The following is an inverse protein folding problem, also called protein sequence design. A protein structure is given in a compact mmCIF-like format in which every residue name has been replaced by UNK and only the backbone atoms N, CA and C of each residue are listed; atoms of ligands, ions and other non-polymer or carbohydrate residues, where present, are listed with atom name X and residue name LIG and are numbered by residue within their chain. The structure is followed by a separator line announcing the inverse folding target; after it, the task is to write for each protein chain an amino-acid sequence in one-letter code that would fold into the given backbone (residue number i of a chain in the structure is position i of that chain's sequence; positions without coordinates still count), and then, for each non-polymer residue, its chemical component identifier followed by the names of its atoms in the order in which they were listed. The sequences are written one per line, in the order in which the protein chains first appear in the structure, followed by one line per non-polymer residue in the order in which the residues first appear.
data_IF_915252881571
#
_entry.id   IF_915252881571
#
_cell.length_a   1.000
_cell.length_b   1.000
_cell.length_c   1.000
_cell.angle_alpha   90.00
_cell.angle_beta   90.00
_cell.angle_gamma   90.00
#
_symmetry.space_group_name_H-M   'P 1'
#
loop_
_entity.id
_entity.type
_entity.pdbx_description
1 polymer ?
#
# COMPACT_ATOMS: atom_id res chain seq x y z
N UNK A 1 -18.67 26.32 44.82
CA UNK A 1 -18.31 27.18 44.01
C UNK A 1 -17.16 26.63 43.22
N UNK A 2 -16.49 25.43 42.12
CA UNK A 2 -15.63 25.02 41.75
C UNK A 2 -16.32 24.45 40.36
N UNK A 3 -15.52 24.31 39.67
CA UNK A 3 -15.84 23.45 38.49
C UNK A 3 -16.72 23.93 37.17
N UNK A 4 -16.14 25.31 36.29
CA UNK A 4 -17.12 25.36 35.34
C UNK A 4 -15.87 25.94 34.21
N UNK A 5 -14.76 26.52 34.65
CA UNK A 5 -13.71 27.33 33.69
C UNK A 5 -12.68 26.06 33.21
N UNK A 6 -12.53 25.26 34.39
CA UNK A 6 -11.42 24.12 33.41
C UNK A 6 -11.27 23.14 31.98
N UNK A 7 -12.56 22.72 32.05
CA UNK A 7 -13.52 21.88 30.65
C UNK A 7 -13.43 22.51 29.69
N UNK A 8 -13.19 23.88 29.26
CA UNK A 8 -13.03 24.21 27.73
C UNK A 8 -12.11 24.98 27.44
N UNK A 9 -10.64 24.97 28.38
CA UNK A 9 -9.45 25.00 27.99
C UNK A 9 -8.87 23.53 27.13
N UNK A 10 -9.14 22.65 27.37
CA UNK A 10 -8.57 21.83 26.87
C UNK A 10 -9.04 21.57 25.82
N UNK A 11 -10.49 21.26 25.68
CA UNK A 11 -10.99 20.94 24.25
C UNK A 11 -10.62 22.08 22.62
N UNK A 12 -10.13 23.50 23.19
CA UNK A 12 -9.62 24.86 22.63
C UNK A 12 -8.21 24.20 22.28
N UNK A 13 -7.32 23.51 22.74
CA UNK A 13 -6.07 23.33 22.54
C UNK A 13 -5.83 22.61 21.22
N UNK A 14 -6.86 21.23 21.64
CA UNK A 14 -7.15 19.60 20.99
C UNK A 14 -7.33 20.07 19.47
N UNK A 15 -8.34 20.97 19.40
CA UNK A 15 -8.94 21.65 18.58
C UNK A 15 -7.75 22.20 17.58
N UNK A 16 -6.97 23.06 18.14
CA UNK A 16 -6.05 24.28 17.20
C UNK A 16 -4.91 23.05 16.73
N UNK A 17 -4.40 22.25 17.59
CA UNK A 17 -3.52 20.95 16.91
C UNK A 17 -4.03 19.89 16.34
N UNK A 18 -4.96 19.47 16.34
CA UNK A 18 -5.81 18.84 14.96
C UNK A 18 -5.58 19.92 13.71
N UNK A 19 -6.35 21.29 13.98
CA UNK A 19 -6.61 22.17 12.17
C UNK A 19 -4.99 22.18 12.05
N UNK A 20 -3.92 22.66 12.49
CA UNK A 20 -2.51 23.02 12.10
C UNK A 20 -2.23 21.17 11.83
N UNK A 21 -2.65 20.01 12.41
CA UNK A 21 -1.96 18.34 11.46
C UNK A 21 -2.90 18.84 10.19
N UNK A 22 -3.88 19.17 10.01
CA UNK A 22 -4.76 18.63 9.11
C UNK A 22 -4.07 19.68 7.40
N UNK A 23 -3.82 20.87 7.70
CA UNK A 23 -3.13 21.38 7.00
C UNK A 23 -1.82 21.23 6.22
N UNK A 24 -1.06 20.73 7.30
CA UNK A 24 0.15 20.14 7.40
C UNK A 24 -0.21 18.79 6.03
N UNK A 25 -1.60 18.11 6.78
CA UNK A 25 -1.47 17.01 5.65
C UNK A 25 -1.77 17.21 4.24
N UNK A 26 -2.60 18.40 4.01
CA UNK A 26 -3.09 18.85 2.95
C UNK A 26 -1.68 19.32 2.22
N UNK A 27 -0.81 19.99 2.48
CA UNK A 27 0.82 20.37 1.62
C UNK A 27 1.41 18.98 1.74
N UNK A 28 1.30 17.91 2.15
CA UNK A 28 2.15 17.14 1.95
C UNK A 28 0.84 16.23 0.40
N UNK A 29 -0.34 16.49 0.94
CA UNK A 29 -0.82 15.97 -0.51
C UNK A 29 -0.63 16.21 -1.61
N UNK A 30 -0.39 17.89 -1.46
CA UNK A 30 -0.32 19.05 -3.08
C UNK A 30 1.43 18.43 -3.55
N UNK A 31 2.19 18.53 -2.63
CA UNK A 31 3.48 18.29 -2.63
C UNK A 31 3.31 16.84 -3.63
N UNK A 32 3.10 15.83 -3.10
CA UNK A 32 2.74 14.44 -3.71
C UNK A 32 2.36 14.80 -5.01
N UNK A 33 1.10 15.44 -4.95
CA UNK A 33 0.78 15.47 -6.68
C UNK A 33 1.75 16.28 -7.51
N UNK A 34 2.13 17.05 -7.24
CA UNK A 34 3.51 17.48 -7.79
C UNK A 34 4.43 16.77 -8.45
N UNK A 35 4.78 15.31 -7.90
CA UNK A 35 5.52 14.91 -8.02
C UNK A 35 4.93 13.35 -8.56
N UNK A 36 3.51 13.02 -8.53
CA UNK A 36 3.12 12.20 -9.29
C UNK A 36 3.57 11.51 -10.42
N UNK A 37 3.05 12.40 -11.46
CA UNK A 37 3.35 12.12 -12.76
C UNK A 37 4.84 11.59 -13.05
N UNK A 38 5.93 12.48 -12.36
CA UNK A 38 6.95 12.01 -12.08
C UNK A 38 7.75 10.53 -11.67
N UNK A 39 6.61 10.07 -10.56
CA UNK A 39 7.37 8.68 -9.86
C UNK A 39 6.33 7.84 -9.54
N UNK A 40 5.19 8.40 -11.02
CA UNK A 40 4.49 6.98 -10.98
C UNK A 40 4.63 6.45 -12.09
N UNK A 41 4.79 4.91 -11.72
CA UNK A 41 5.56 3.48 -12.82
C UNK A 41 4.47 3.38 -13.92
N UNK A 42 3.12 3.61 -13.81
CA UNK A 42 2.10 3.77 -15.09
C UNK A 42 2.56 4.70 -16.02
N UNK A 43 3.39 6.05 -15.96
CA UNK A 43 3.27 6.69 -16.79
C UNK A 43 4.45 6.73 -17.61
N UNK A 44 5.63 6.22 -17.27
CA UNK A 44 6.95 6.11 -17.91
C UNK A 44 7.37 4.59 -17.65
N UNK A 45 6.75 3.78 -16.80
CA UNK A 45 7.28 2.34 -17.47
C UNK A 45 6.92 1.43 -17.99
N UNK A 46 7.40 0.99 -18.96
CA UNK A 46 6.93 -0.23 -20.07
C UNK A 46 6.42 -1.54 -19.21
N UNK A 47 5.40 -1.67 -19.32
CA UNK A 47 4.41 -2.35 -19.08
C UNK A 47 5.39 -3.78 -19.37
N UNK A 48 5.59 -4.19 -18.08
CA UNK A 48 6.80 -6.22 -18.20
C UNK A 48 5.59 -7.39 -18.09
N UNK A 49 6.15 -8.12 -18.98
CA UNK A 49 5.37 -9.34 -19.37
C UNK A 49 6.68 -10.27 -19.15
N UNK A 50 6.09 -11.45 -18.21
CA UNK A 50 6.70 -12.62 -18.11
C UNK A 50 7.37 -13.49 -19.45
N UNK A 51 8.23 -13.53 -19.58
CA UNK A 51 8.98 -14.23 -20.92
C UNK A 51 9.34 -15.68 -20.22
N UNK A 52 9.70 -17.00 -21.75
CA UNK A 52 10.21 -17.74 -21.23
C UNK A 52 11.74 -17.57 -20.36
N UNK A 53 12.60 -16.70 -20.95
CA UNK A 53 13.22 -16.58 -20.65
C UNK A 53 13.36 -16.37 -18.77
N UNK A 54 12.77 -15.29 -18.47
CA UNK A 54 12.30 -15.06 -17.08
C UNK A 54 12.01 -16.44 -16.29
N UNK A 55 11.03 -17.03 -16.89
CA UNK A 55 10.54 -18.64 -16.36
C UNK A 55 11.28 -19.33 -16.13
N UNK A 56 12.30 -19.42 -16.80
CA UNK A 56 13.40 -20.63 -16.55
C UNK A 56 14.56 -19.47 -15.57
N UNK A 57 14.71 -18.64 -14.82
CA UNK A 57 15.46 -18.10 -14.02
C UNK A 57 14.57 -18.27 -12.59
N UNK A 58 15.20 -17.78 -11.46
CA UNK A 58 14.97 -17.70 -10.76
C UNK A 58 13.87 -16.46 -10.29
N UNK A 59 12.78 -16.67 -10.03
CA UNK A 59 11.38 -15.72 -10.76
C UNK A 59 10.92 -15.82 -8.88
N UNK A 60 11.60 -16.20 -8.24
CA UNK A 60 10.97 -15.96 -6.86
C UNK A 60 11.85 -16.25 -5.56
N UNK A 61 12.57 -15.32 -4.80
CA UNK A 61 13.43 -15.33 -4.23
C UNK A 61 13.65 -16.48 -3.09
N UNK A 62 14.97 -17.55 -3.68
CA UNK A 62 14.46 -18.62 -2.79
C UNK A 62 14.83 -18.21 -0.89
N UNK A 63 15.49 -17.88 -0.40
CA UNK A 63 15.31 -16.95 0.75
C UNK A 63 14.02 -16.85 1.96
N UNK A 64 12.80 -16.42 0.73
CA UNK A 64 11.86 -16.14 1.38
C UNK A 64 10.98 -16.82 0.81
N UNK A 65 10.94 -18.45 0.58
CA UNK A 65 10.49 -19.48 0.31
C UNK A 65 10.74 -20.50 1.87
N UNK A 66 9.89 -20.88 2.68
CA UNK A 66 10.19 -21.46 4.30
C UNK A 66 10.27 -22.59 3.78
N UNK A 67 9.21 -22.95 2.66
CA UNK A 67 9.55 -24.59 2.86
C UNK A 67 10.94 -25.00 2.32
N UNK A 68 11.76 -24.57 1.33
CA UNK A 68 12.93 -25.00 0.82
C UNK A 68 14.33 -25.23 2.37
N UNK A 69 13.40 -24.89 3.37
CA UNK A 69 14.32 -25.30 4.91
C UNK A 69 14.26 -26.59 5.36
N UNK A 70 12.84 -27.12 4.65
CA UNK A 70 12.85 -28.60 5.22
C UNK A 70 13.45 -29.48 4.49
N UNK A 71 14.38 -30.74 4.76
CA UNK A 71 15.01 -30.96 4.34
C UNK A 71 14.51 -32.34 3.18
N UNK A 72 13.02 -32.58 3.19
CA UNK A 72 12.22 -33.53 3.03
C UNK A 72 11.83 -32.46 1.30
N UNK A 73 12.31 -31.61 1.47
CA UNK A 73 11.55 -30.65 0.04
C UNK A 73 13.46 -30.70 -0.54
N UNK A 74 14.40 -30.28 0.26
CA UNK A 74 15.51 -29.67 -0.58
C UNK A 74 16.02 -31.57 -1.01
N UNK A 75 14.95 -32.70 -0.58
CA UNK A 75 16.00 -34.10 -1.92
C UNK A 75 15.01 -33.95 -3.11
N UNK A 76 14.19 -32.98 -3.27
CA UNK A 76 12.86 -32.99 -4.50
C UNK A 76 13.35 -33.50 -5.51
N UNK A 77 14.94 -32.53 -5.43
CA UNK A 77 15.64 -32.03 -6.50
C UNK A 77 15.51 -30.49 -6.89
N UNK A 78 15.64 -30.25 -8.46
CA UNK A 78 15.92 -28.96 -8.67
C UNK A 78 14.73 -28.86 -9.40
N UNK A 79 14.47 -29.33 -10.14
CA UNK A 79 13.23 -29.15 -11.49
C UNK A 79 12.39 -29.00 -9.96
N UNK A 80 11.67 -29.87 -9.12
CA UNK A 80 10.39 -29.54 -7.97
C UNK A 80 10.61 -28.40 -7.14
N UNK A 81 11.86 -27.73 -7.00
CA UNK A 81 12.15 -26.69 -6.14
C UNK A 81 11.79 -25.52 -7.37
N UNK A 82 12.14 -25.66 -8.02
CA UNK A 82 11.71 -24.65 -9.40
C UNK A 82 10.32 -24.54 -9.50
N UNK A 83 9.44 -25.59 -9.39
CA UNK A 83 8.62 -25.25 -9.71
C UNK A 83 7.44 -24.80 -8.43
N UNK A 84 8.06 -25.22 -7.43
CA UNK A 84 7.56 -24.23 -6.15
C UNK A 84 8.07 -22.68 -6.00
N UNK A 85 9.17 -22.61 -6.32
CA UNK A 85 9.07 -21.23 -6.39
C UNK A 85 8.27 -20.81 -7.42
N UNK A 86 8.15 -21.35 -8.77
CA UNK A 86 7.25 -20.02 -10.02
C UNK A 86 5.65 -20.28 -9.27
N UNK A 87 5.42 -21.53 -8.74
CA UNK A 87 3.79 -21.49 -7.80
C UNK A 87 3.83 -20.62 -6.82
N UNK A 88 5.16 -20.16 -6.17
CA UNK A 88 4.73 -19.28 -5.14
C UNK A 88 5.11 -17.58 -5.48
N UNK A 89 5.66 -17.65 -6.19
CA UNK A 89 5.62 -16.38 -6.95
C UNK A 89 4.34 -15.98 -7.84
N UNK A 90 3.49 -16.75 -8.25
CA UNK A 90 2.32 -16.78 -8.79
C UNK A 90 1.25 -15.92 -7.69
N UNK A 91 1.25 -17.01 -6.49
CA UNK A 91 0.63 -17.11 -5.61
C UNK A 91 0.71 -15.29 -4.94
N UNK A 92 1.67 -15.13 -4.80
CA UNK A 92 2.47 -14.02 -3.82
C UNK A 92 1.89 -12.47 -4.86
N UNK A 93 2.08 -12.44 -6.07
CA UNK A 93 1.50 -11.73 -7.28
C UNK A 93 -0.54 -11.43 -7.34
N UNK A 94 -1.08 -13.02 -7.21
CA UNK A 94 -2.05 -12.95 -6.96
C UNK A 94 -2.62 -12.13 -5.59
N UNK A 95 -1.95 -12.49 -4.52
CA UNK A 95 -2.28 -11.84 -3.47
C UNK A 95 -2.36 -10.30 -3.21
N UNK A 96 -1.06 -10.02 -3.77
CA UNK A 96 -1.43 -8.22 -4.25
C UNK A 96 -2.04 -8.17 -4.84
N UNK A 97 -2.50 -8.69 -6.09
CA UNK A 97 -3.53 -8.25 -6.75
C UNK A 97 -5.07 -8.12 -6.00
N UNK A 98 -5.32 -8.88 -5.39
CA UNK A 98 -6.59 -8.97 -4.86
C UNK A 98 -6.17 -8.17 -3.69
N UNK A 99 -5.44 -7.61 -2.68
CA UNK A 99 -5.34 -6.35 -1.59
C UNK A 99 -5.40 -5.35 -2.87
N UNK A 100 -5.08 -5.53 -3.67
CA UNK A 100 -5.03 -3.89 -4.51
C UNK A 100 -6.05 -3.50 -4.86
N UNK A 101 -7.01 -4.51 -5.62
CA UNK A 101 -8.58 -4.44 -6.11
C UNK A 101 -9.54 -4.54 -5.11
N UNK A 102 -9.65 -5.16 -3.66
CA UNK A 102 -10.43 -5.66 -3.10
C UNK A 102 -10.70 -4.63 -1.89
N UNK A 103 -9.16 -4.11 -1.27
CA UNK A 103 -8.93 -3.65 0.00
C UNK A 103 -8.65 -2.20 -0.57
N UNK A 104 -7.64 -2.01 -1.35
CA UNK A 104 -6.67 -0.76 -1.45
C UNK A 104 -7.71 -0.11 -2.00
N UNK A 105 -8.60 0.11 -3.49
CA UNK A 105 -9.26 0.29 -4.46
C UNK A 105 -10.75 0.69 -3.61
N UNK A 106 -11.62 -0.18 -3.13
CA UNK A 106 -12.51 -0.12 -2.05
C UNK A 106 -12.15 1.55 -0.66
N UNK A 107 -10.89 1.70 -0.26
CA UNK A 107 -10.81 2.85 0.85
C UNK A 107 -10.61 4.20 0.13
N UNK A 108 -9.90 3.41 -1.52
CA UNK A 108 -10.01 4.66 -1.79
C UNK A 108 -11.23 5.32 -2.23
N UNK A 109 -11.87 4.62 -3.07
CA UNK A 109 -13.55 4.82 -3.33
C UNK A 109 -14.63 5.55 -2.25
N UNK A 110 -13.88 5.02 -0.91
CA UNK A 110 -14.29 5.41 -0.16
C UNK A 110 -14.46 6.46 0.61
N UNK A 111 -13.03 6.82 0.65
CA UNK A 111 -12.23 8.00 0.80
C UNK A 111 -12.81 9.34 -0.41
N UNK A 112 -12.70 9.25 -1.57
CA UNK A 112 -12.96 9.83 -2.90
C UNK A 112 -14.44 10.35 -2.47
N UNK A 113 -15.17 9.61 -2.39
CA UNK A 113 -16.59 9.84 -2.13
C UNK A 113 -17.56 10.06 -0.66
N UNK A 114 -16.39 10.76 0.08
CA UNK A 114 -16.91 11.22 1.24
C UNK A 114 -17.69 10.38 2.06
N UNK A 115 -17.50 9.11 2.39
CA UNK A 115 -18.18 7.92 2.94
C UNK A 115 -17.94 8.25 4.32
N UNK A 116 -17.05 8.76 4.85
CA UNK A 116 -16.65 9.14 6.18
C UNK A 116 -17.45 10.17 6.55
N UNK A 117 -17.24 10.66 7.95
CA UNK A 117 -18.09 11.46 8.59
C UNK A 117 -17.16 12.77 8.85
N UNK A 118 -16.14 13.31 7.84
CA UNK A 118 -15.06 13.99 7.66
C UNK A 118 -15.17 14.48 6.33
N UNK A 119 -14.62 15.89 6.56
CA UNK A 119 -14.77 16.67 5.16
C UNK A 119 -13.19 16.75 4.48
N UNK A 120 -12.82 15.74 3.50
CA UNK A 120 -11.45 15.96 3.12
C UNK A 120 -11.73 17.10 1.73
N UNK A 121 -11.00 17.95 1.81
CA UNK A 121 -10.20 18.76 1.14
C UNK A 121 -9.63 18.23 -0.22
N UNK A 122 -9.91 19.00 -1.30
CA UNK A 122 -9.30 18.65 -2.71
C UNK A 122 -8.39 17.84 -3.01
N UNK A 123 -6.96 18.44 -2.17
CA UNK A 123 -6.08 17.88 -2.96
C UNK A 123 -5.81 16.61 -2.17
N UNK A 124 -6.49 16.20 -0.88
CA UNK A 124 -6.41 15.20 -0.54
C UNK A 124 -7.77 14.04 -1.43
N UNK A 125 -8.52 14.21 -1.63
CA UNK A 125 -9.10 13.44 -2.48
C UNK A 125 -8.68 13.25 -3.91
N UNK A 126 -7.99 14.31 -4.28
CA UNK A 126 -6.94 14.27 -5.53
C UNK A 126 -6.23 12.61 -5.30
N UNK A 127 -5.06 12.61 -4.32
CA UNK A 127 -4.53 11.52 -3.78
C UNK A 127 -5.42 10.26 -3.93
N UNK A 128 -6.61 9.96 -3.12
CA UNK A 128 -7.26 8.88 -2.59
C UNK A 128 -7.38 8.23 -4.39
#
# INVERSE_FOLDING_TARGET
MQDSATLEQDDSTARKDATGSFEKFDGLCESYLKQWDRHSTIRWKKRFTLDKAHLASEIFPRQLQRLLFLPEVQQLGEEKIHTLLVRSSYKWMGDIAALEAKVVSRLCSDLANNKYQFSLTQNMRKVA
#
